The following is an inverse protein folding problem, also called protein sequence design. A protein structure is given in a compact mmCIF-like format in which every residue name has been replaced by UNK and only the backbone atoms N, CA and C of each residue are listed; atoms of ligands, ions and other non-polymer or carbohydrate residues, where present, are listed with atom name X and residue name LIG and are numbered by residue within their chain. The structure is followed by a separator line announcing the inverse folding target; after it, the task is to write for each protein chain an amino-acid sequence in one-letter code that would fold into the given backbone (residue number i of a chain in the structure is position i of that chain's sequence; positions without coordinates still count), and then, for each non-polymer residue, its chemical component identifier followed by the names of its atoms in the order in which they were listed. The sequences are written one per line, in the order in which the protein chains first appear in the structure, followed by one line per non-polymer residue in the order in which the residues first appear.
data_IF_975815084142
#
_entry.id   IF_975815084142
#
_cell.length_a   1.000
_cell.length_b   1.000
_cell.length_c   1.000
_cell.angle_alpha   90.00
_cell.angle_beta   90.00
_cell.angle_gamma   90.00
#
_symmetry.space_group_name_H-M   'P 1'
#
loop_
_entity.id
_entity.type
_entity.pdbx_description
1 polymer ?
#
# COMPACT_ATOMS: atom_id res chain seq x y z
N UNK A 1 -4.70 24.09 -6.10
CA UNK A 1 -3.99 24.50 -7.20
C UNK A 1 -2.85 23.63 -6.76
N UNK A 2 -2.36 22.95 -7.74
CA UNK A 2 -1.38 21.61 -7.63
C UNK A 2 0.08 22.10 -6.75
N UNK A 3 0.64 20.93 -6.51
CA UNK A 3 2.08 21.07 -5.41
C UNK A 3 2.88 21.20 -6.20
N UNK A 4 4.02 22.13 -6.51
CA UNK A 4 5.52 22.34 -6.99
C UNK A 4 6.17 20.87 -7.29
N UNK A 5 6.28 19.68 -6.29
CA UNK A 5 6.94 18.64 -6.61
C UNK A 5 6.08 18.04 -7.43
N UNK A 6 4.63 17.72 -7.49
CA UNK A 6 4.09 16.70 -8.16
C UNK A 6 4.16 17.28 -9.83
N UNK A 7 4.37 18.92 -10.10
CA UNK A 7 4.67 19.49 -11.36
C UNK A 7 6.07 18.61 -12.22
N UNK A 8 6.97 18.46 -11.49
CA UNK A 8 8.27 18.04 -11.53
C UNK A 8 8.04 16.45 -11.92
N UNK A 9 7.50 16.09 -11.55
CA UNK A 9 7.82 14.32 -11.88
C UNK A 9 6.52 14.04 -13.15
N UNK A 10 5.69 15.20 -12.82
CA UNK A 10 4.30 14.75 -13.75
C UNK A 10 4.75 14.96 -15.19
N UNK A 11 6.36 16.15 -15.28
CA UNK A 11 6.85 16.54 -16.66
C UNK A 11 7.55 15.26 -16.65
N UNK A 12 8.54 14.79 -16.69
CA UNK A 12 9.47 13.86 -16.80
C UNK A 12 8.55 12.68 -17.44
N UNK A 13 7.11 11.93 -16.67
CA UNK A 13 6.30 11.32 -16.93
C UNK A 13 5.79 11.45 -17.70
N UNK A 14 5.64 12.97 -18.58
CA UNK A 14 4.55 12.82 -19.95
C UNK A 14 5.84 12.81 -21.18
N UNK A 15 6.88 13.29 -20.71
CA UNK A 15 8.07 12.81 -21.55
C UNK A 15 8.06 11.27 -22.09
N UNK A 16 8.32 10.51 -20.78
CA UNK A 16 8.16 9.51 -21.34
C UNK A 16 7.11 8.95 -21.80
N UNK A 17 5.82 8.90 -21.61
CA UNK A 17 4.50 8.51 -22.38
C UNK A 17 4.87 9.30 -23.68
N UNK A 18 4.76 10.47 -24.19
CA UNK A 18 5.10 10.60 -25.50
C UNK A 18 5.94 9.85 -26.27
N UNK A 19 7.06 9.40 -26.09
CA UNK A 19 8.20 8.88 -26.44
C UNK A 19 7.59 7.29 -26.32
N UNK A 20 6.41 6.91 -25.92
CA UNK A 20 5.69 5.39 -25.90
C UNK A 20 3.99 5.61 -26.59
N UNK A 21 4.35 6.69 -27.54
CA UNK A 21 3.26 6.85 -28.43
C UNK A 21 2.12 7.86 -27.64
N UNK A 22 2.03 8.53 -26.33
CA UNK A 22 1.05 9.48 -25.97
C UNK A 22 0.77 10.44 -27.08
N UNK A 23 0.06 11.27 -27.27
CA UNK A 23 -0.16 12.27 -27.65
C UNK A 23 -0.45 13.65 -26.79
N UNK A 24 -0.39 15.10 -26.80
CA UNK A 24 -0.43 15.60 -26.03
C UNK A 24 -2.02 16.65 -26.73
N UNK A 25 -2.88 16.74 -25.83
CA UNK A 25 -4.30 17.06 -26.55
C UNK A 25 -4.02 18.59 -26.34
N UNK A 26 -4.86 19.60 -26.68
CA UNK A 26 -5.31 20.96 -26.65
C UNK A 26 -6.10 21.33 -25.66
N UNK A 27 -6.91 20.03 -24.86
CA UNK A 27 -7.34 20.59 -23.66
C UNK A 27 -6.60 20.40 -22.66
N UNK A 28 -6.54 21.22 -21.42
CA UNK A 28 -5.84 21.37 -19.97
C UNK A 28 -7.00 20.91 -18.95
N UNK A 29 -6.86 20.32 -17.73
CA UNK A 29 -7.26 20.12 -16.88
C UNK A 29 -8.01 20.86 -15.88
N UNK A 30 -9.22 20.66 -16.13
CA UNK A 30 -9.96 21.71 -15.33
C UNK A 30 -9.55 22.16 -13.62
N UNK A 31 -9.32 20.98 -13.35
CA UNK A 31 -8.77 20.44 -11.94
C UNK A 31 -6.91 21.58 -11.34
N UNK A 32 -5.98 21.20 -12.16
CA UNK A 32 -4.57 21.38 -12.14
C UNK A 32 -3.94 22.89 -12.90
N UNK A 33 -5.14 22.64 -14.13
CA UNK A 33 -4.23 23.62 -15.62
C UNK A 33 -3.20 22.67 -16.16
N UNK A 34 -3.01 21.76 -16.10
CA UNK A 34 -2.29 21.27 -16.63
C UNK A 34 -2.34 20.52 -17.75
N UNK A 35 -1.57 20.30 -19.24
CA UNK A 35 -2.44 19.69 -20.25
C UNK A 35 -2.29 18.47 -20.45
N UNK A 36 -3.63 18.13 -20.95
CA UNK A 36 -4.35 16.42 -20.92
C UNK A 36 -3.43 16.07 -21.77
N UNK A 37 -3.17 14.70 -21.58
CA UNK A 37 -2.42 13.61 -22.69
C UNK A 37 -3.55 12.54 -22.94
N UNK A 38 -3.32 11.85 -24.25
CA UNK A 38 -4.14 10.97 -24.74
C UNK A 38 -2.97 9.45 -25.15
N UNK A 39 -3.18 8.10 -24.46
CA UNK A 39 -2.61 6.98 -24.55
C UNK A 39 -3.53 6.10 -25.07
N UNK A 40 -3.26 5.30 -25.63
CA UNK A 40 -4.40 4.33 -26.08
C UNK A 40 -5.55 4.64 -26.20
N UNK A 41 -5.98 5.86 -26.49
CA UNK A 41 -7.58 6.74 -26.29
C UNK A 41 -8.02 6.78 -25.02
N UNK A 42 -7.40 6.70 -23.92
CA UNK A 42 -7.62 7.13 -22.77
C UNK A 42 -7.07 8.51 -22.57
N UNK A 43 -7.35 9.84 -21.98
CA UNK A 43 -7.27 11.13 -21.40
C UNK A 43 -6.94 11.04 -20.02
N UNK A 44 -5.92 11.86 -19.76
CA UNK A 44 -5.17 11.33 -18.68
C UNK A 44 -4.33 12.96 -18.22
N UNK A 45 -4.29 12.98 -16.56
CA UNK A 45 -3.57 14.07 -16.42
C UNK A 45 -2.65 13.82 -15.30
N UNK A 46 -1.45 13.57 -15.66
CA UNK A 46 -0.08 13.22 -15.18
C UNK A 46 -0.01 14.64 -13.23
N UNK A 47 0.00 15.31 -13.64
CA UNK A 47 -0.33 15.79 -12.69
C UNK A 47 -1.07 15.61 -11.23
N UNK A 48 -2.74 15.13 -11.75
CA UNK A 48 -3.64 15.05 -10.69
C UNK A 48 -3.09 13.28 -10.39
N UNK A 49 -2.63 12.59 -11.51
CA UNK A 49 -2.52 11.66 -10.81
C UNK A 49 -1.15 11.20 -9.87
N UNK A 50 -0.63 12.21 -9.94
CA UNK A 50 0.90 12.28 -9.16
C UNK A 50 -0.04 12.52 -7.58
N UNK A 51 -1.23 13.34 -7.81
CA UNK A 51 -1.43 13.96 -6.46
C UNK A 51 -2.43 12.72 -6.14
N UNK A 52 -2.96 11.72 -6.15
CA UNK A 52 -3.94 10.60 -6.18
C UNK A 52 -3.32 9.57 -6.04
N UNK A 53 -2.00 9.35 -6.61
CA UNK A 53 -1.47 8.69 -5.57
C UNK A 53 -1.67 8.17 -4.60
N UNK A 54 -1.74 7.45 -3.64
CA UNK A 54 -2.31 6.96 -2.38
C UNK A 54 -0.35 7.55 -1.70
N UNK A 55 0.08 8.31 -1.24
CA UNK A 55 0.65 8.60 -0.26
C UNK A 55 1.15 6.91 -0.48
N UNK A 56 2.65 6.98 -0.36
CA UNK A 56 3.37 5.43 0.06
C UNK A 56 3.32 5.90 1.45
N UNK A 57 2.25 5.32 2.17
CA UNK A 57 2.55 4.84 3.33
C UNK A 57 3.15 3.68 3.18
N UNK A 58 4.98 3.74 3.31
CA UNK A 58 5.52 2.20 3.28
C UNK A 58 4.55 0.98 3.94
N UNK A 59 4.61 0.20 2.97
CA UNK A 59 3.53 -1.44 3.41
C UNK A 59 4.05 -1.65 4.74
N UNK A 60 3.91 -1.95 5.83
CA UNK A 60 4.43 -2.68 6.54
C UNK A 60 5.42 -4.10 6.24
N UNK A 61 6.54 -4.24 6.35
CA UNK A 61 7.52 -5.37 5.71
C UNK A 61 6.35 -6.45 6.78
N UNK A 62 7.10 -7.66 6.04
CA UNK A 62 6.71 -8.98 6.43
C UNK A 62 7.06 -8.97 8.14
N UNK A 63 8.44 -8.88 8.29
CA UNK A 63 8.90 -8.25 9.63
C UNK A 63 8.11 -7.52 10.31
N UNK A 64 8.00 -6.01 10.11
CA UNK A 64 6.80 -5.59 10.95
C UNK A 64 5.87 -6.14 11.47
N UNK A 65 5.05 -6.69 10.10
CA UNK A 65 3.48 -6.96 10.61
C UNK A 65 4.06 -8.77 11.54
N UNK A 66 4.74 -9.30 11.18
CA UNK A 66 5.15 -10.77 12.38
C UNK A 66 5.31 -9.80 13.93
N UNK A 67 6.14 -8.94 13.76
CA UNK A 67 6.63 -8.10 15.09
C UNK A 67 5.62 -7.35 15.47
N UNK A 68 4.36 -7.08 15.41
CA UNK A 68 3.12 -6.29 15.88
C UNK A 68 1.73 -7.39 15.97
N UNK A 69 2.07 -8.73 15.73
CA UNK A 69 1.34 -9.66 15.55
C UNK A 69 1.46 -10.43 16.89
N UNK A 70 3.39 -10.88 17.09
CA UNK A 70 3.65 -11.30 18.04
C UNK A 70 3.42 -10.36 19.67
N UNK A 71 3.76 -9.21 19.02
CA UNK A 71 3.08 -8.19 20.53
C UNK A 71 1.45 -8.11 20.56
N UNK A 72 0.86 -8.39 19.86
CA UNK A 72 -0.69 -8.61 20.08
C UNK A 72 -1.00 -9.48 21.07
N UNK A 73 -0.10 -10.77 20.25
CA UNK A 73 -0.86 -11.99 21.64
C UNK A 73 -0.18 -12.08 22.79
N UNK A 74 1.08 -11.51 22.90
CA UNK A 74 1.62 -11.25 24.54
C UNK A 74 0.94 -10.24 25.13
N UNK A 75 0.55 -9.06 24.48
CA UNK A 75 -0.34 -8.51 25.51
C UNK A 75 -1.88 -9.22 25.80
N UNK A 76 -2.37 -9.23 24.58
CA UNK A 76 -3.76 -10.16 24.91
C UNK A 76 -3.93 -11.59 25.62
N UNK A 77 -2.54 -12.15 25.92
CA UNK A 77 -2.21 -12.92 26.70
C UNK A 77 -2.80 -12.49 28.42
N UNK A 78 -1.78 -11.86 28.55
CA UNK A 78 -1.12 -10.69 29.72
C UNK A 78 -2.71 -10.54 30.33
N UNK A 79 -3.42 -9.57 29.42
CA UNK A 79 -5.05 -9.36 29.80
C UNK A 79 -6.02 -10.30 30.33
N UNK A 80 -5.46 -11.51 29.81
CA UNK A 80 -6.65 -12.94 29.62
C UNK A 80 -6.16 -12.92 31.45
N UNK A 81 -5.02 -12.98 31.76
CA UNK A 81 -4.77 -13.46 33.09
C UNK A 81 -5.61 -13.21 34.45
N UNK A 82 -5.94 -11.71 34.05
CA UNK A 82 -7.27 -10.96 35.04
C UNK A 82 -8.39 -10.70 34.66
N UNK A 83 -8.72 -11.16 33.94
CA UNK A 83 -9.98 -11.11 32.89
C UNK A 83 -11.26 -12.11 34.05
N UNK A 84 -11.86 -11.79 34.23
CA UNK A 84 -13.33 -12.40 35.17
C UNK A 84 -14.34 -12.38 34.35
N UNK A 85 -14.54 -12.01 33.27
CA UNK A 85 -15.83 -12.08 31.97
C UNK A 85 -15.42 -13.33 31.05
N UNK A 86 -15.74 -14.44 31.07
CA UNK A 86 -15.56 -15.48 30.16
C UNK A 86 -15.84 -15.22 28.73
N UNK A 87 -16.81 -14.24 28.24
CA UNK A 87 -17.47 -13.76 27.50
C UNK A 87 -16.30 -13.06 26.58
N UNK A 88 -16.15 -12.38 27.04
CA UNK A 88 -14.75 -11.12 27.11
C UNK A 88 -13.48 -12.02 26.52
N UNK A 89 -13.10 -13.11 27.52
CA UNK A 89 -12.36 -13.56 27.55
C UNK A 89 -12.10 -14.91 25.89
N UNK A 90 -13.18 -14.95 25.41
CA UNK A 90 -13.36 -15.90 24.61
C UNK A 90 -13.21 -15.16 23.83
N UNK A 91 -13.89 -13.91 23.25
CA UNK A 91 -13.72 -13.04 22.29
C UNK A 91 -12.21 -12.69 22.47
N UNK A 92 -10.97 -12.29 23.21
CA UNK A 92 -9.95 -11.94 23.16
C UNK A 92 -8.96 -13.54 22.62
N UNK A 93 -9.56 -15.07 22.94
CA UNK A 93 -8.96 -15.86 22.45
C UNK A 93 -9.23 -16.35 21.18
N UNK A 94 -10.55 -15.50 20.38
CA UNK A 94 -11.09 -15.53 18.86
C UNK A 94 -9.93 -14.62 18.25
N UNK A 95 -9.81 -13.89 18.69
CA UNK A 95 -8.04 -12.87 18.43
C UNK A 95 -6.94 -13.24 17.95
N UNK A 96 -6.48 -13.51 19.30
CA UNK A 96 -5.75 -14.49 19.49
C UNK A 96 -5.24 -15.55 18.29
N UNK A 97 -6.28 -16.46 18.11
CA UNK A 97 -6.28 -17.33 17.25
C UNK A 97 -6.19 -16.93 15.26
N UNK A 98 -6.91 -15.94 15.47
CA UNK A 98 -6.47 -15.15 13.88
C UNK A 98 -5.01 -14.83 14.13
N UNK A 99 -4.95 -14.27 14.84
CA UNK A 99 -3.23 -13.74 15.11
C UNK A 99 -2.37 -14.84 14.75
N UNK A 100 -2.59 -15.83 15.21
CA UNK A 100 -1.75 -16.85 15.45
C UNK A 100 -1.99 -17.75 13.77
N UNK A 101 -3.15 -17.52 13.52
CA UNK A 101 -3.58 -17.90 11.82
C UNK A 101 -2.80 -17.04 11.17
N UNK A 102 -2.75 -15.81 11.01
CA UNK A 102 -1.99 -15.07 10.10
C UNK A 102 -0.74 -14.78 10.41
N UNK A 103 0.15 -15.17 11.49
CA UNK A 103 1.72 -15.47 11.79
C UNK A 103 1.80 -16.68 10.91
N UNK A 104 1.19 -17.77 10.80
CA UNK A 104 1.74 -19.44 9.94
C UNK A 104 1.50 -18.56 8.78
N UNK A 105 0.47 -17.98 7.95
CA UNK A 105 0.43 -17.59 6.83
C UNK A 105 1.90 -16.54 6.02
N UNK A 106 2.48 -16.06 7.12
CA UNK A 106 3.62 -14.70 6.98
C UNK A 106 4.56 -15.55 7.11
N UNK A 107 4.97 -16.62 7.67
CA UNK A 107 5.70 -17.72 7.59
C UNK A 107 6.03 -18.14 6.12
N UNK A 108 5.10 -18.58 5.92
CA UNK A 108 4.98 -19.00 4.61
C UNK A 108 5.18 -18.37 3.55
N UNK A 109 4.15 -17.12 3.50
CA UNK A 109 5.15 -16.09 2.76
C UNK A 109 6.38 -15.85 2.61
N UNK A 110 6.79 -15.61 3.54
CA UNK A 110 8.58 -15.47 3.90
C UNK A 110 9.18 -16.60 3.01
N UNK A 111 8.60 -17.40 3.48
CA UNK A 111 8.88 -18.74 2.81
C UNK A 111 9.30 -18.97 1.04
N UNK A 112 8.62 -18.48 0.43
CA UNK A 112 8.08 -18.38 -0.85
C UNK A 112 9.13 -17.34 -1.81
N UNK A 113 9.37 -16.23 -0.62
CA UNK A 113 10.08 -14.82 -1.44
C UNK A 113 11.82 -15.37 -0.91
N UNK A 114 12.43 -16.72 -0.24
CA UNK A 114 13.47 -16.98 -0.01
C UNK A 114 13.60 -18.17 -0.98
N UNK A 115 13.05 -18.07 -1.66
CA UNK A 115 13.06 -19.45 -2.93
C UNK A 115 13.45 -18.62 -4.17
N UNK A 116 12.54 -17.49 -4.35
CA UNK A 116 12.52 -16.64 -5.61
C UNK A 116 14.07 -15.99 -5.82
N UNK A 117 14.30 -15.57 -4.48
CA UNK A 117 15.75 -14.82 -4.12
C UNK A 117 16.73 -15.96 -4.71
N UNK A 118 16.53 -17.19 -4.46
CA UNK A 118 17.51 -18.27 -4.58
C UNK A 118 18.03 -18.96 -6.19
N UNK A 119 16.91 -18.45 -7.41
CA UNK A 119 16.75 -19.28 -8.40
C UNK A 119 17.15 -17.57 -9.83
N UNK A 120 17.97 -16.54 -9.36
CA UNK A 120 18.28 -15.38 -10.03
C UNK A 120 19.90 -15.59 -10.18
#
# INVERSE_FOLDING_TARGET
MAKPESREIAIKKMAEALFKGAKLLSETCPKCGSPLMEIEGKKICYVCMEEEKPIETERPSLDEVEADLLRFIRDSTSMLRNMRDTRKAIEVLRCILVAVAALKAIKSLKKLESIEESGN
#
